data_IF_521979152583
#
_entry.id   IF_521979152583
#
_cell.length_a   1.000
_cell.length_b   1.000
_cell.length_c   1.000
_cell.angle_alpha   90.00
_cell.angle_beta   90.00
_cell.angle_gamma   90.00
#
_symmetry.space_group_name_H-M   'P 1'
#
loop_
_entity.id
_entity.type
_entity.pdbx_description
1 polymer ?
#
# COMPACT_ATOMS: atom_id res chain seq x y z
N UNK A 1 50.44 6.92 5.32
CA UNK A 1 49.48 7.22 4.60
C UNK A 1 48.89 6.64 3.40
N UNK A 2 47.76 5.83 3.28
CA UNK A 2 47.01 5.19 2.15
C UNK A 2 45.77 5.07 3.55
N UNK A 3 44.63 5.48 2.57
CA UNK A 3 43.25 5.38 2.86
C UNK A 3 42.73 4.43 1.83
N UNK A 4 41.79 4.08 1.87
CA UNK A 4 40.72 4.23 1.41
C UNK A 4 39.88 2.78 1.12
N UNK A 5 38.90 2.55 1.40
CA UNK A 5 37.13 2.73 1.25
C UNK A 5 36.72 1.11 0.63
N UNK A 6 36.13 0.43 1.48
CA UNK A 6 34.79 -0.48 1.69
C UNK A 6 33.78 -0.43 0.54
N UNK A 7 33.59 -0.93 -0.14
CA UNK A 7 32.30 -1.38 -1.38
C UNK A 7 31.72 -2.68 -0.82
N UNK A 8 30.21 -2.62 -1.11
CA UNK A 8 29.36 -3.85 -0.99
C UNK A 8 28.55 -4.49 -0.14
N UNK A 9 27.58 -3.92 0.10
CA UNK A 9 26.32 -4.86 0.66
C UNK A 9 25.51 -5.13 -0.72
N UNK A 10 25.39 -6.17 -1.24
CA UNK A 10 24.44 -6.52 -2.00
C UNK A 10 22.85 -6.80 -1.45
N UNK A 11 21.47 -6.95 -2.20
CA UNK A 11 20.57 -6.87 -2.04
C UNK A 11 20.08 -8.19 -1.66
N UNK A 12 19.48 -8.29 -0.61
CA UNK A 12 18.66 -9.21 0.79
C UNK A 12 17.70 -9.78 -0.14
N UNK A 13 17.05 -10.89 -0.07
CA UNK A 13 15.55 -11.28 -0.69
C UNK A 13 15.42 -12.17 0.46
N UNK A 14 14.05 -11.58 1.22
CA UNK A 14 13.35 -12.71 2.37
C UNK A 14 12.27 -13.17 0.85
N UNK A 15 11.98 -14.56 0.79
CA UNK A 15 10.93 -15.33 -0.10
C UNK A 15 10.43 -16.57 0.59
N UNK A 16 9.33 -15.87 1.06
CA UNK A 16 7.58 -16.74 1.37
C UNK A 16 7.53 -17.73 1.06
N UNK A 17 7.37 -18.90 1.22
CA UNK A 17 6.88 -20.12 0.31
C UNK A 17 6.09 -20.63 1.47
N UNK A 18 4.82 -21.44 0.58
CA UNK A 18 3.63 -21.72 1.26
C UNK A 18 4.18 -23.53 1.22
N UNK A 19 4.46 -24.39 1.69
CA UNK A 19 4.46 -25.30 1.56
C UNK A 19 3.19 -26.35 2.19
N UNK A 20 1.53 -26.97 1.48
CA UNK A 20 0.75 -27.24 2.21
C UNK A 20 0.02 -27.01 3.27
N UNK A 21 0.47 -27.05 4.91
CA UNK A 21 -0.02 -26.48 5.82
C UNK A 21 1.08 -25.47 6.45
N UNK A 22 2.32 -25.30 5.90
CA UNK A 22 3.06 -24.41 6.79
C UNK A 22 3.64 -23.26 6.25
N UNK A 23 3.96 -22.00 6.57
CA UNK A 23 5.01 -21.03 6.25
C UNK A 23 6.09 -21.33 6.22
N UNK A 24 7.11 -21.16 5.84
CA UNK A 24 8.46 -21.77 5.25
C UNK A 24 9.08 -19.79 5.13
N UNK A 25 9.80 -19.59 5.82
CA UNK A 25 10.31 -18.26 5.05
C UNK A 25 12.09 -18.78 4.93
N UNK A 26 12.51 -18.27 3.39
CA UNK A 26 13.79 -18.84 3.22
C UNK A 26 14.60 -17.36 2.78
N UNK A 27 15.59 -17.43 3.78
CA UNK A 27 17.21 -16.59 3.18
C UNK A 27 17.84 -16.60 2.29
N UNK A 28 17.33 -15.59 1.16
CA UNK A 28 18.46 -15.84 0.05
C UNK A 28 19.36 -14.89 -0.01
N UNK A 29 20.64 -15.50 -0.24
CA UNK A 29 21.87 -14.87 0.05
C UNK A 29 23.01 -15.37 -1.48
N UNK A 30 23.49 -14.18 -1.94
CA UNK A 30 24.99 -14.10 -2.71
C UNK A 30 26.01 -14.15 -2.18
N UNK A 31 26.43 -15.50 -2.46
CA UNK A 31 27.89 -15.59 -2.37
C UNK A 31 28.95 -15.07 -3.34
N UNK A 32 30.45 -15.31 -2.98
CA UNK A 32 30.88 -15.25 -4.35
C UNK A 32 30.85 -15.75 -5.92
N UNK A 33 30.24 -17.09 -5.37
CA UNK A 33 30.20 -18.22 -6.50
C UNK A 33 29.20 -18.89 -6.35
N UNK A 34 28.59 -18.71 -5.49
CA UNK A 34 26.50 -19.31 -5.15
C UNK A 34 26.04 -18.44 -4.68
N UNK A 35 24.40 -19.12 -4.73
CA UNK A 35 23.20 -18.25 -4.34
C UNK A 35 23.28 -19.62 -2.76
N UNK A 36 22.96 -19.03 -1.50
CA UNK A 36 22.40 -19.82 -0.76
C UNK A 36 21.19 -19.47 0.07
N UNK A 37 20.62 -20.55 -0.34
CA UNK A 37 19.04 -20.71 0.15
C UNK A 37 19.07 -21.13 1.43
N UNK A 38 18.74 -20.99 2.47
CA UNK A 38 18.99 -20.71 3.83
C UNK A 38 17.06 -20.97 4.47
N UNK A 39 17.25 -22.05 5.17
CA UNK A 39 15.49 -22.52 5.86
C UNK A 39 16.23 -22.27 7.57
N UNK A 40 15.06 -21.96 8.44
CA UNK A 40 15.03 -21.45 9.56
C UNK A 40 14.19 -22.74 10.02
N UNK A 41 14.99 -23.97 10.80
CA UNK A 41 13.83 -24.78 11.58
C UNK A 41 14.19 -24.67 13.03
N UNK A 42 12.92 -23.67 13.45
CA UNK A 42 13.14 -23.10 14.66
C UNK A 42 12.95 -24.38 16.00
N UNK A 43 13.65 -25.24 17.09
CA UNK A 43 12.75 -25.80 17.44
C UNK A 43 11.81 -25.85 18.14
N UNK A 44 10.87 -26.67 18.42
CA UNK A 44 9.44 -26.64 19.35
C UNK A 44 9.33 -25.73 20.46
N UNK A 45 9.97 -25.07 20.69
CA UNK A 45 9.82 -24.43 22.25
C UNK A 45 10.18 -23.41 22.47
N UNK A 46 10.79 -22.43 21.44
CA UNK A 46 11.07 -20.97 21.24
C UNK A 46 9.96 -19.98 20.77
N UNK A 47 9.55 -19.17 20.86
CA UNK A 47 8.49 -18.37 20.16
C UNK A 47 9.65 -17.01 19.41
N UNK A 48 8.73 -16.93 18.09
CA UNK A 48 9.11 -15.86 17.27
C UNK A 48 10.75 -15.64 17.14
N UNK A 49 11.03 -15.77 15.71
CA UNK A 49 12.17 -14.96 15.28
C UNK A 49 12.15 -13.51 14.59
N UNK A 50 12.40 -12.66 15.05
CA UNK A 50 11.93 -11.40 14.05
C UNK A 50 12.55 -10.78 13.28
N UNK A 51 11.96 -10.22 12.02
CA UNK A 51 13.07 -9.87 10.55
C UNK A 51 14.13 -9.22 10.80
N UNK A 52 14.02 -8.07 11.78
CA UNK A 52 14.76 -6.81 11.87
C UNK A 52 16.18 -7.42 12.75
N UNK A 53 15.80 -8.94 13.47
CA UNK A 53 17.54 -9.22 14.18
C UNK A 53 18.29 -10.01 13.31
N UNK A 54 18.08 -10.62 11.85
CA UNK A 54 18.42 -11.01 10.90
C UNK A 54 19.81 -11.16 10.29
N UNK A 55 20.16 -9.75 10.62
CA UNK A 55 21.30 -9.04 10.18
C UNK A 55 22.64 -9.78 10.64
N UNK A 56 22.70 -10.99 11.56
CA UNK A 56 23.68 -10.93 12.45
C UNK A 56 23.93 -12.92 12.39
N UNK A 57 22.83 -13.49 11.76
CA UNK A 57 22.67 -14.66 11.77
C UNK A 57 23.20 -15.88 11.01
N UNK A 58 24.96 -15.74 10.88
CA UNK A 58 25.57 -16.57 10.65
C UNK A 58 25.59 -17.83 11.35
N UNK A 59 25.01 -17.95 12.22
CA UNK A 59 25.30 -18.76 13.52
C UNK A 59 23.44 -19.52 13.49
N UNK A 60 23.54 -21.04 13.38
CA UNK A 60 22.30 -21.64 13.60
C UNK A 60 21.20 -21.74 12.09
N UNK A 61 21.60 -20.97 10.96
CA UNK A 61 20.85 -21.52 9.75
C UNK A 61 21.52 -22.61 8.99
N UNK A 62 20.90 -23.43 9.05
CA UNK A 62 21.21 -24.52 7.81
C UNK A 62 21.05 -24.16 6.84
N UNK A 63 22.01 -24.89 5.54
CA UNK A 63 21.98 -24.54 4.54
C UNK A 63 21.24 -25.96 3.84
N UNK A 64 20.44 -25.26 3.50
CA UNK A 64 19.15 -27.10 3.26
C UNK A 64 19.70 -27.32 1.68
N UNK A 65 20.37 -26.19 0.80
CA UNK A 65 20.68 -26.56 -0.42
C UNK A 65 22.15 -25.46 -1.04
N UNK A 66 23.34 -26.15 -1.00
CA UNK A 66 24.24 -24.91 -2.20
C UNK A 66 23.90 -25.64 -3.74
N UNK A 67 23.71 -24.62 -4.57
CA UNK A 67 23.67 -24.29 -5.54
C UNK A 67 24.80 -24.41 -6.04
N UNK A 68 25.39 -24.62 -6.96
CA UNK A 68 26.27 -24.22 -7.92
C UNK A 68 25.59 -22.93 -9.11
N UNK A 69 26.17 -22.23 -9.50
CA UNK A 69 25.34 -21.35 -11.05
C UNK A 69 24.73 -22.29 -11.96
N UNK A 70 25.82 -23.35 -11.87
CA UNK A 70 25.14 -24.70 -13.06
C UNK A 70 24.40 -25.21 -12.88
N UNK A 71 24.01 -25.62 -11.65
CA UNK A 71 22.86 -26.27 -11.13
C UNK A 71 21.35 -25.55 -10.78
N UNK A 72 21.46 -24.21 -10.52
CA UNK A 72 20.64 -23.19 -10.70
C UNK A 72 20.03 -23.07 -12.37
N UNK A 73 20.76 -22.87 -13.14
CA UNK A 73 21.13 -23.43 -14.89
C UNK A 73 20.10 -24.32 -15.05
N UNK A 74 20.49 -25.67 -14.73
CA UNK A 74 19.75 -26.97 -15.30
C UNK A 74 18.81 -26.92 -14.67
N UNK A 75 17.93 -26.59 -13.39
CA UNK A 75 17.09 -26.87 -12.68
C UNK A 75 16.19 -25.65 -13.25
N UNK A 76 16.61 -24.30 -13.57
CA UNK A 76 15.36 -23.43 -14.25
C UNK A 76 15.43 -23.24 -15.93
N UNK A 77 16.39 -24.08 -16.75
CA UNK A 77 16.52 -24.23 -17.94
C UNK A 77 17.37 -23.35 -18.16
N UNK A 78 18.13 -22.54 -17.96
CA UNK A 78 18.44 -21.17 -18.29
C UNK A 78 20.32 -21.22 -18.57
N UNK A 79 21.03 -20.66 -19.39
CA UNK A 79 22.25 -21.05 -19.60
C UNK A 79 23.01 -20.61 -18.41
N UNK A 80 23.98 -21.10 -17.93
CA UNK A 80 24.95 -20.57 -17.00
C UNK A 80 26.26 -18.86 -17.57
N UNK A 81 25.68 -17.88 -18.02
CA UNK A 81 26.38 -17.14 -17.88
C UNK A 81 25.68 -15.48 -17.81
N UNK A 82 25.93 -14.92 -17.19
CA UNK A 82 26.21 -12.84 -16.64
C UNK A 82 25.36 -12.63 -15.86
N UNK A 83 26.28 -12.09 -15.01
CA UNK A 83 26.11 -10.95 -13.36
C UNK A 83 25.65 -9.99 -14.31
N UNK A 84 25.02 -9.84 -15.16
CA UNK A 84 24.27 -8.69 -15.22
C UNK A 84 22.86 -8.47 -15.65
N UNK A 85 22.29 -9.79 -15.98
CA UNK A 85 20.93 -10.15 -15.58
C UNK A 85 20.32 -10.00 -14.26
N UNK A 86 19.34 -8.54 -13.86
CA UNK A 86 19.06 -7.92 -14.03
C UNK A 86 18.00 -9.03 -14.20
N UNK A 87 16.88 -8.81 -13.16
CA UNK A 87 15.18 -8.86 -12.91
C UNK A 87 14.38 -9.26 -14.05
N UNK A 88 14.59 -10.91 -13.19
CA UNK A 88 13.56 -11.93 -13.37
C UNK A 88 11.83 -11.52 -13.76
N UNK A 89 10.78 -11.16 -14.26
CA UNK A 89 9.49 -11.30 -14.38
C UNK A 89 8.76 -12.99 -14.14
N UNK A 90 9.85 -13.67 -13.95
CA UNK A 90 9.44 -15.04 -13.37
C UNK A 90 9.05 -15.38 -11.56
N UNK A 91 10.41 -14.79 -11.46
CA UNK A 91 10.47 -14.83 -9.70
C UNK A 91 9.08 -13.95 -9.65
N UNK A 92 8.66 -12.56 -10.27
CA UNK A 92 7.67 -11.98 -9.90
C UNK A 92 6.29 -13.07 -9.78
N UNK A 93 6.13 -13.99 -10.88
CA UNK A 93 4.92 -14.73 -11.14
C UNK A 93 4.91 -15.76 -9.87
N UNK A 94 6.44 -16.31 -9.76
CA UNK A 94 6.03 -17.18 -8.24
C UNK A 94 5.44 -16.49 -6.99
N UNK A 95 6.32 -15.32 -6.82
CA UNK A 95 5.60 -14.64 -5.26
C UNK A 95 4.55 -14.46 -5.64
N UNK A 96 3.58 -13.85 -6.91
CA UNK A 96 2.51 -13.93 -6.56
C UNK A 96 1.61 -14.80 -6.51
N UNK A 97 2.31 -16.02 -7.35
CA UNK A 97 1.41 -17.59 -7.31
C UNK A 97 1.31 -17.85 -5.73
N UNK A 98 2.49 -17.74 -5.16
CA UNK A 98 2.85 -18.24 -3.58
C UNK A 98 1.83 -16.94 -2.48
N UNK A 99 1.48 -15.85 -2.90
CA UNK A 99 0.16 -15.44 -1.86
C UNK A 99 -0.68 -15.71 -1.89
N UNK A 100 -1.63 -15.64 -0.61
CA UNK A 100 -2.71 -16.55 -0.41
C UNK A 100 -3.66 -16.19 -1.11
N UNK A 101 -4.16 -17.59 -1.81
CA UNK A 101 -5.62 -17.47 -2.62
C UNK A 101 -6.46 -17.43 -2.15
N UNK A 102 -8.01 -16.50 -2.34
CA UNK A 102 -9.21 -16.20 -1.12
C UNK A 102 -9.99 -17.40 -1.31
N UNK A 103 -9.89 -17.83 0.48
CA UNK A 103 -10.45 -18.80 0.91
C UNK A 103 -9.14 -19.08 1.99
N UNK A 104 -8.04 -18.63 1.94
CA UNK A 104 -6.89 -19.17 3.28
C UNK A 104 -7.06 -18.13 4.14
N UNK A 105 -8.31 -17.59 4.80
CA UNK A 105 -8.37 -16.63 5.56
C UNK A 105 -7.43 -17.09 6.72
N UNK A 106 -6.33 -16.59 7.41
CA UNK A 106 -5.64 -17.34 8.64
C UNK A 106 -6.72 -17.45 9.62
N UNK A 107 -6.86 -18.79 10.38
CA UNK A 107 -7.82 -18.83 11.61
C UNK A 107 -7.41 -17.42 12.26
N UNK A 108 -8.73 -16.86 12.61
CA UNK A 108 -8.67 -15.56 13.72
C UNK A 108 -7.73 -16.46 14.91
N UNK A 109 -7.08 -15.25 15.06
CA UNK A 109 -5.98 -15.72 16.56
C UNK A 109 -6.22 -16.07 17.52
N UNK A 110 -6.42 -17.50 17.74
CA UNK A 110 -7.49 -18.02 19.19
C UNK A 110 -8.00 -16.50 20.25
N UNK A 111 -8.89 -16.38 20.05
CA UNK A 111 -9.48 -15.62 20.87
C UNK A 111 -8.61 -16.03 22.36
N UNK A 112 -7.66 -14.84 22.53
CA UNK A 112 -7.33 -15.12 24.41
C UNK A 112 -8.58 -14.89 24.95
N UNK A 113 -9.64 -15.90 24.89
CA UNK A 113 -11.25 -15.45 25.37
C UNK A 113 -10.39 -15.64 26.83
N UNK A 114 -10.73 -14.13 27.80
CA UNK A 114 -10.50 -14.15 29.06
C UNK A 114 -10.80 -15.37 30.12
N UNK A 115 -9.95 -16.38 30.39
CA UNK A 115 -10.46 -17.05 31.08
C UNK A 115 -11.08 -17.03 32.02
N UNK A 116 -12.89 -17.91 32.35
CA UNK A 116 -13.67 -17.84 32.86
C UNK A 116 -13.00 -16.80 34.60
N UNK A 117 -13.16 -15.86 34.70
CA UNK A 117 -12.87 -14.82 35.76
C UNK A 117 -13.61 -15.58 36.86
N UNK A 118 -12.93 -15.88 37.77
CA UNK A 118 -13.23 -16.09 38.96
C UNK A 118 -14.03 -15.20 39.96
N UNK A 119 -15.13 -15.09 40.31
CA UNK A 119 -15.88 -13.83 40.42
C UNK A 119 -15.94 -13.44 42.45
N UNK A 120 -15.09 -14.34 42.68
CA UNK A 120 -15.23 -14.18 44.35
C UNK A 120 -13.91 -12.84 45.14
N UNK A 121 -13.24 -12.23 44.05
CA UNK A 121 -12.41 -11.24 44.37
C UNK A 121 -12.41 -9.63 43.92
N UNK A 122 -13.07 -8.86 45.34
CA UNK A 122 -13.53 -6.92 44.88
C UNK A 122 -12.34 -6.96 44.69
N UNK A 123 -11.98 -6.31 43.81
CA UNK A 123 -10.89 -5.61 42.93
C UNK A 123 -11.17 -3.50 43.51
N UNK A 124 -10.31 -3.23 44.12
CA UNK A 124 -10.38 -1.41 44.07
C UNK A 124 -10.80 -1.12 42.96
N UNK A 125 -11.35 0.31 42.86
CA UNK A 125 -11.99 0.81 41.81
C UNK A 125 -11.48 1.37 40.68
N UNK A 126 -10.53 1.42 40.46
CA UNK A 126 -9.15 2.04 39.47
C UNK A 126 -8.77 1.68 38.60
N UNK A 127 -9.53 0.00 38.42
CA UNK A 127 -9.11 -1.13 37.29
C UNK A 127 -9.90 -1.04 36.47
N UNK A 128 -11.23 -0.52 36.39
CA UNK A 128 -12.16 -0.41 35.31
C UNK A 128 -11.72 0.46 33.86
N UNK A 129 -10.64 1.11 33.82
CA UNK A 129 -10.15 2.34 32.84
C UNK A 129 -9.57 1.06 31.76
N UNK A 130 -9.07 -0.59 32.47
CA UNK A 130 -7.85 -0.61 31.99
C UNK A 130 -8.31 -1.99 30.58
N UNK A 131 -9.85 -2.26 30.79
CA UNK A 131 -10.68 -3.15 30.40
C UNK A 131 -11.12 -2.91 28.86
N UNK A 132 -10.80 -1.38 28.40
CA UNK A 132 -10.77 -0.68 26.71
C UNK A 132 -9.72 -0.83 25.92
N UNK A 133 -8.14 -1.93 26.77
CA UNK A 133 -7.39 -2.23 25.83
C UNK A 133 -7.93 -2.88 24.25
N UNK A 134 -8.84 -2.15 23.94
CA UNK A 134 -8.75 -2.76 22.20
C UNK A 134 -7.17 -2.80 21.22
N UNK A 135 -7.42 -4.14 21.06
CA UNK A 135 -6.23 -4.80 21.05
C UNK A 135 -5.17 -3.62 19.80
N UNK A 136 -4.20 -2.98 20.48
CA UNK A 136 -3.28 -1.82 19.54
C UNK A 136 -2.52 -2.62 18.71
N UNK A 137 -2.83 -3.86 17.85
CA UNK A 137 -2.62 -4.33 16.88
C UNK A 137 -3.10 -3.77 15.82
N UNK A 138 -2.51 -3.25 14.67
CA UNK A 138 -2.59 -3.21 13.50
C UNK A 138 -2.38 -4.57 12.05
N UNK A 139 -3.53 -4.55 11.29
CA UNK A 139 -3.71 -5.40 10.54
C UNK A 139 -2.55 -4.66 9.58
N UNK A 140 -1.57 -6.10 9.17
CA UNK A 140 -0.67 -5.63 8.00
C UNK A 140 -1.22 -6.27 6.64
N UNK A 141 -2.10 -5.69 5.92
CA UNK A 141 -3.00 -5.97 4.88
C UNK A 141 -2.00 -6.89 3.92
N UNK A 142 -2.70 -7.57 3.01
CA UNK A 142 -2.09 -8.00 1.54
C UNK A 142 -1.25 -7.30 1.07
N UNK A 143 -1.91 -6.15 0.48
CA UNK A 143 -1.31 -5.24 -0.50
C UNK A 143 -0.75 -4.38 -0.07
N UNK A 144 -0.31 -3.92 1.46
CA UNK A 144 0.81 -3.38 1.94
C UNK A 144 1.96 -4.29 2.06
N UNK A 145 1.74 -5.25 2.44
CA UNK A 145 3.32 -6.20 2.30
C UNK A 145 3.86 -6.33 0.88
N UNK A 146 2.38 -6.28 -0.26
CA UNK A 146 2.60 -6.20 -1.85
C UNK A 146 3.28 -4.78 -1.90
N UNK A 147 3.44 -3.62 -1.61
CA UNK A 147 3.17 -2.26 -1.78
C UNK A 147 4.95 -1.89 -1.32
N UNK A 148 5.22 -2.84 -0.03
CA UNK A 148 6.32 -2.27 0.70
C UNK A 148 7.45 -3.13 0.08
N UNK A 149 6.58 -4.34 -0.14
CA UNK A 149 8.55 -4.90 -1.37
C UNK A 149 8.27 -4.66 -2.64
N UNK A 150 7.48 -4.28 -3.20
CA UNK A 150 7.78 -3.02 -4.50
C UNK A 150 8.15 -1.99 -4.53
N UNK A 151 8.27 -1.37 -3.44
CA UNK A 151 9.19 -0.34 -3.06
C UNK A 151 10.25 -0.55 -3.03
N UNK A 152 10.91 -1.40 -2.16
CA UNK A 152 12.16 -1.77 -2.28
C UNK A 152 12.91 -2.20 -3.56
N UNK A 153 12.21 -2.45 -4.53
CA UNK A 153 13.08 -3.23 -5.65
C UNK A 153 13.19 -1.92 -6.87
N UNK A 154 12.71 -0.58 -6.16
CA UNK A 154 12.42 0.31 -7.27
C UNK A 154 13.50 1.14 -8.38
N UNK A 155 13.93 0.40 -8.82
CA UNK A 155 14.54 0.91 -10.03
C UNK A 155 14.04 0.71 -11.18
N UNK A 156 14.05 1.74 -11.95
CA UNK A 156 12.83 2.38 -12.95
C UNK A 156 13.00 0.87 -14.04
N UNK A 157 13.86 0.52 -14.74
CA UNK A 157 14.11 -0.96 -15.36
C UNK A 157 12.67 -1.84 -14.85
N UNK A 158 12.62 -2.22 -13.69
CA UNK A 158 12.12 -3.04 -12.62
C UNK A 158 10.87 -3.01 -13.06
N UNK A 159 10.74 -1.43 -12.78
CA UNK A 159 8.89 -1.21 -12.62
C UNK A 159 8.27 -1.41 -13.70
N UNK A 160 8.62 -1.18 -14.79
CA UNK A 160 8.36 -1.15 -16.42
C UNK A 160 8.19 -2.66 -16.48
N UNK A 161 9.40 -3.56 -16.26
CA UNK A 161 9.03 -4.68 -16.92
C UNK A 161 7.65 -5.22 -15.68
N UNK A 162 7.72 -5.31 -14.11
CA UNK A 162 6.81 -5.46 -13.47
C UNK A 162 5.11 -4.96 -13.59
N UNK A 163 5.15 -3.71 -14.29
CA UNK A 163 4.11 -3.05 -14.95
C UNK A 163 3.38 -4.40 -16.30
N UNK A 164 4.30 -4.34 -16.88
CA UNK A 164 4.02 -5.45 -18.19
C UNK A 164 3.60 -7.02 -17.50
N UNK A 165 4.13 -7.45 -16.62
CA UNK A 165 3.76 -8.97 -16.01
C UNK A 165 2.38 -8.71 -15.42
N UNK A 166 2.08 -7.14 -14.43
CA UNK A 166 1.08 -7.25 -13.87
C UNK A 166 -0.53 -7.03 -14.35
N UNK A 167 -0.14 -6.44 -15.59
CA UNK A 167 -0.98 -6.42 -16.70
C UNK A 167 -1.66 -7.47 -17.54
N UNK A 168 -0.69 -8.57 -17.21
CA UNK A 168 -1.00 -9.98 -18.22
C UNK A 168 -1.83 -10.52 -17.39
N UNK A 169 -2.87 -11.51 -17.96
CA UNK A 169 -3.80 -12.34 -17.12
C UNK A 169 -3.18 -13.34 -16.94
N UNK A 170 -3.62 -14.21 -15.62
CA UNK A 170 -4.47 -13.73 -14.61
C UNK A 170 -3.61 -13.06 -13.41
N UNK A 171 -3.01 -11.80 -13.57
CA UNK A 171 -2.34 -11.70 -12.58
C UNK A 171 -3.30 -10.31 -12.09
N UNK A 172 -4.30 -9.12 -13.04
CA UNK A 172 -5.17 -8.21 -12.58
C UNK A 172 -6.14 -9.14 -11.75
N UNK A 173 -7.05 -10.18 -11.77
CA UNK A 173 -7.70 -10.91 -11.19
C UNK A 173 -7.01 -11.06 -9.50
N UNK A 174 -5.82 -11.57 -9.33
CA UNK A 174 -5.21 -11.95 -8.44
C UNK A 174 -5.01 -10.81 -7.38
N UNK A 175 -4.55 -9.70 -8.05
CA UNK A 175 -4.18 -8.52 -7.25
C UNK A 175 -5.71 -7.60 -7.27
N UNK A 176 -6.69 -7.80 -7.72
CA UNK A 176 -8.14 -7.55 -7.18
C UNK A 176 -8.13 -8.46 -6.17
N UNK A 177 -8.15 -9.75 -6.13
CA UNK A 177 -8.29 -10.40 -4.94
C UNK A 177 -7.28 -10.36 -3.18
N UNK A 178 -6.23 -9.90 -3.99
CA UNK A 178 -5.76 -9.35 -2.67
C UNK A 178 -6.00 -8.04 -1.94
N UNK A 179 -6.90 -7.17 -3.15
CA UNK A 179 -7.27 -6.30 -2.91
C UNK A 179 -9.10 -6.28 -1.55
N UNK A 180 -9.12 -7.13 -2.73
CA UNK A 180 -10.56 -7.78 -1.30
C UNK A 180 -9.97 -8.36 0.07
N UNK A 181 -8.85 -9.18 -0.27
CA UNK A 181 -8.24 -9.99 1.05
C UNK A 181 -7.89 -8.66 1.72
N UNK A 182 -7.31 -7.77 1.60
CA UNK A 182 -6.91 -6.37 2.51
C UNK A 182 -8.02 -5.94 2.99
N UNK A 183 -9.26 -5.36 2.17
CA UNK A 183 -10.36 -5.17 3.00
C UNK A 183 -10.57 -5.82 3.94
N UNK A 184 -10.94 -7.25 3.65
CA UNK A 184 -11.10 -8.31 4.53
C UNK A 184 -10.24 -8.02 5.64
N UNK A 185 -9.13 -7.70 6.03
CA UNK A 185 -7.79 -8.20 6.93
C UNK A 185 -8.22 -6.93 7.94
N UNK A 186 -8.01 -5.59 6.97
CA UNK A 186 -8.30 -4.20 7.92
C UNK A 186 -9.75 -4.27 8.20
N UNK A 187 -11.20 -4.78 8.29
CA UNK A 187 -12.08 -4.70 8.75
C UNK A 187 -12.12 -5.31 10.18
N UNK A 188 -11.01 -6.05 10.39
CA UNK A 188 -10.95 -6.36 11.85
C UNK A 188 -10.19 -5.31 12.54
N UNK A 189 -9.56 -3.90 11.92
CA UNK A 189 -9.00 -3.50 12.70
C UNK A 189 -10.11 -1.82 13.04
N UNK A 190 -10.13 -1.65 14.44
CA UNK A 190 -11.11 -0.98 14.88
C UNK A 190 -10.35 0.23 15.57
N UNK A 191 -10.37 1.77 14.94
CA UNK A 191 -9.97 2.30 15.74
C UNK A 191 -10.85 4.15 15.46
N UNK A 192 -10.97 4.72 16.31
CA UNK A 192 -11.77 6.04 16.22
C UNK A 192 -10.89 7.27 16.56
N UNK A 193 -9.43 7.05 16.65
CA UNK A 193 -8.59 8.29 16.84
C UNK A 193 -8.84 8.92 15.79
N UNK A 194 -7.99 10.48 15.63
CA UNK A 194 -7.93 11.48 14.34
C UNK A 194 -6.33 10.15 12.84
N UNK A 195 -7.06 10.71 12.05
CA UNK A 195 -6.32 9.89 10.87
C UNK A 195 -4.95 10.78 10.67
N UNK A 196 -4.46 12.17 11.54
CA UNK A 196 -3.27 12.38 11.42
C UNK A 196 -3.21 12.71 12.76
N UNK A 197 -2.30 13.38 13.59
CA UNK A 197 -1.51 14.19 14.57
C UNK A 197 -2.10 16.05 14.66
N UNK A 198 -2.44 16.48 15.50
CA UNK A 198 -2.45 17.80 15.36
C UNK A 198 -1.58 18.56 14.63
N UNK A 199 -1.62 19.53 13.39
CA UNK A 199 -1.05 19.71 12.68
C UNK A 199 -1.36 21.43 12.76
N UNK A 200 -0.02 22.10 12.44
CA UNK A 200 0.00 23.64 12.43
C UNK A 200 -0.80 23.82 10.71
N UNK A 201 -1.42 24.54 10.42
CA UNK A 201 -2.33 25.34 9.24
C UNK A 201 -1.23 25.35 8.32
N UNK A 202 -1.85 25.22 7.08
CA UNK A 202 -0.85 24.93 6.04
C UNK A 202 -1.02 26.33 5.56
N UNK A 203 0.86 26.82 5.25
CA UNK A 203 1.49 27.87 4.93
C UNK A 203 0.74 29.01 3.66
N UNK A 204 0.90 29.89 3.65
CA UNK A 204 0.38 30.85 2.48
C UNK A 204 1.32 30.39 1.10
N UNK A 205 0.23 29.93 -0.21
CA UNK A 205 0.83 29.56 -1.45
C UNK A 205 2.00 30.26 -2.20
N UNK A 206 2.20 31.36 -1.80
CA UNK A 206 3.20 32.08 -2.33
C UNK A 206 4.50 31.46 -2.27
N UNK A 207 4.60 31.14 -0.74
CA UNK A 207 6.01 30.25 -0.27
C UNK A 207 5.85 28.87 -0.45
N UNK A 208 5.58 28.36 -1.04
CA UNK A 208 5.24 26.94 -1.82
C UNK A 208 5.53 26.83 -3.61
N UNK A 209 6.70 28.70 -4.13
CA UNK A 209 6.78 28.50 -5.18
C UNK A 209 8.15 28.25 -5.40
N UNK A 210 8.88 27.76 -6.30
CA UNK A 210 8.34 26.76 -7.33
C UNK A 210 8.21 25.76 -6.35
N UNK A 211 6.84 24.99 -7.08
CA UNK A 211 6.68 23.56 -6.64
C UNK A 211 7.54 22.07 -6.75
N UNK A 212 7.81 21.96 -5.18
CA UNK A 212 9.51 21.04 -4.85
C UNK A 212 8.63 19.62 -4.62
N UNK A 213 7.67 19.74 -3.77
CA UNK A 213 7.52 18.35 -2.93
C UNK A 213 5.58 18.34 -3.08
N UNK A 214 5.16 17.24 -2.63
CA UNK A 214 3.53 16.78 -2.59
C UNK A 214 3.21 17.82 -1.80
N UNK A 215 3.56 18.57 -0.77
CA UNK A 215 3.67 19.29 0.00
C UNK A 215 2.97 20.71 -0.20
N UNK A 216 3.90 21.47 -1.36
CA UNK A 216 3.62 22.69 -1.82
C UNK A 216 2.09 22.60 -2.81
N UNK A 217 2.52 21.54 -3.38
CA UNK A 217 1.06 21.69 -4.52
C UNK A 217 -0.05 21.57 -3.16
N UNK A 218 -0.26 20.43 -2.27
CA UNK A 218 -1.08 20.61 -1.14
C UNK A 218 -1.56 21.81 -1.13
N UNK A 219 -0.69 22.87 -0.56
CA UNK A 219 -1.31 24.06 -0.08
C UNK A 219 -1.69 25.11 -1.18
N UNK A 220 -1.26 24.48 -2.73
CA UNK A 220 -1.69 25.55 -3.32
C UNK A 220 -3.14 24.92 -4.05
N UNK A 221 -3.33 23.34 -3.92
CA UNK A 221 -5.14 22.86 -3.83
C UNK A 221 -5.98 23.03 -3.22
N UNK A 222 -5.77 23.36 -1.48
CA UNK A 222 -6.26 23.63 -0.67
C UNK A 222 -6.71 24.73 -0.69
N UNK A 223 -5.61 26.25 -1.23
CA UNK A 223 -5.89 27.54 -1.30
C UNK A 223 -6.95 27.70 -2.04
N UNK A 224 -6.55 27.03 -3.52
CA UNK A 224 -7.82 26.92 -4.58
C UNK A 224 -8.94 26.60 -4.02
N UNK A 225 -9.27 25.66 -3.36
CA UNK A 225 -10.11 24.83 -3.44
C UNK A 225 -11.15 26.11 -2.38
N UNK A 226 -10.30 26.12 -1.50
CA UNK A 226 -11.19 27.53 -0.10
C UNK A 226 -11.61 28.81 -0.82
N UNK A 227 -10.81 29.36 -2.35
CA UNK A 227 -11.49 30.48 -2.86
C UNK A 227 -12.46 30.32 -4.33
N UNK A 228 -12.26 29.17 -4.98
CA UNK A 228 -13.04 28.91 -5.91
C UNK A 228 -14.21 27.44 -5.49
N UNK A 229 -14.08 27.33 -4.40
CA UNK A 229 -15.11 25.87 -4.03
C UNK A 229 -14.79 24.35 -4.06
N UNK A 230 -13.90 24.46 -5.72
CA UNK A 230 -13.63 23.53 -6.11
C UNK A 230 -12.64 23.39 -7.09
N UNK A 231 -11.92 22.06 -8.05
CA UNK A 231 -10.97 21.63 -8.78
C UNK A 231 -12.04 21.52 -9.55
N UNK A 232 -11.89 22.09 -10.72
CA UNK A 232 -12.67 21.42 -12.35
C UNK A 232 -11.54 20.67 -13.18
N UNK A 233 -12.34 19.56 -13.53
CA UNK A 233 -11.20 18.74 -14.62
C UNK A 233 -11.79 18.99 -15.78
N UNK A 234 -10.59 19.84 -17.03
CA UNK A 234 -11.10 20.11 -18.09
C UNK A 234 -11.26 18.32 -19.22
N UNK A 235 -12.58 18.38 -20.09
CA UNK A 235 -13.01 17.26 -20.51
C UNK A 235 -13.28 16.26 -19.50
N UNK A 236 -13.86 16.14 -18.61
CA UNK A 236 -14.19 15.64 -17.56
C UNK A 236 -15.04 16.09 -16.17
N UNK A 237 -16.30 16.99 -16.23
CA UNK A 237 -16.75 17.44 -15.39
C UNK A 237 -16.71 16.62 -14.20
N UNK A 238 -17.37 15.47 -14.62
CA UNK A 238 -17.90 14.54 -13.83
C UNK A 238 -16.55 14.03 -12.52
N UNK A 239 -15.54 14.61 -13.08
CA UNK A 239 -14.41 14.37 -12.05
C UNK A 239 -13.97 15.44 -11.37
N UNK A 240 -14.69 16.78 -11.09
CA UNK A 240 -14.35 17.89 -10.14
C UNK A 240 -14.70 17.33 -9.36
N UNK A 241 -13.78 18.30 -7.92
CA UNK A 241 -13.45 17.53 -6.95
C UNK A 241 -12.99 18.92 -5.83
N UNK A 242 -13.08 18.79 -4.44
CA UNK A 242 -12.72 19.49 -3.87
C UNK A 242 -11.92 19.03 -2.92
N UNK A 243 -10.53 20.06 -2.01
CA UNK A 243 -9.89 19.20 -1.30
C UNK A 243 -10.45 19.40 0.07
N UNK A 244 -10.22 17.80 0.92
CA UNK A 244 -10.89 18.09 2.19
C UNK A 244 -9.75 17.69 3.10
N UNK A 245 -8.56 17.34 2.96
CA UNK A 245 -7.61 16.43 3.84
C UNK A 245 -6.29 15.87 3.28
N UNK A 246 -4.85 15.88 3.93
CA UNK A 246 -3.68 15.45 3.39
C UNK A 246 -3.11 14.97 4.32
N UNK A 247 -2.34 13.79 3.77
CA UNK A 247 -1.70 12.67 4.41
C UNK A 247 -1.84 12.00 6.11
N UNK A 248 -3.19 11.85 4.99
CA UNK A 248 -4.34 10.90 6.23
C UNK A 248 -3.82 9.33 6.49
N UNK A 249 -3.51 9.11 7.45
CA UNK A 249 -2.85 7.53 8.15
C UNK A 249 -3.92 6.34 8.54
N UNK A 250 -4.91 5.55 7.68
CA UNK A 250 -5.63 4.67 8.12
C UNK A 250 -5.28 3.81 9.03
N UNK A 251 -4.17 3.56 8.71
CA UNK A 251 -3.49 2.79 10.52
C UNK A 251 -2.96 3.41 11.15
N UNK A 252 -3.01 4.75 11.22
CA UNK A 252 -2.58 5.19 12.67
C UNK A 252 -3.86 4.96 13.84
N UNK A 253 -2.75 4.52 15.03
CA UNK A 253 -3.10 4.15 16.31
C UNK A 253 -1.48 4.71 17.14
N UNK A 254 -2.38 5.69 17.95
CA UNK A 254 -1.95 6.84 19.22
C UNK A 254 -1.08 5.41 20.16
N UNK A 255 0.45 5.31 20.95
CA UNK A 255 0.76 4.98 22.04
C UNK A 255 1.72 3.78 21.26
N UNK A 256 1.68 2.69 22.37
CA UNK A 256 2.64 1.75 22.17
C UNK A 256 2.32 0.96 21.19
N UNK A 257 1.61 1.24 20.00
CA UNK A 257 0.95 0.66 19.14
C UNK A 257 1.82 -0.67 18.15
N UNK A 258 1.63 -1.62 17.81
CA UNK A 258 2.36 -2.43 17.33
C UNK A 258 1.61 -3.00 15.68
N UNK A 259 2.18 -3.52 15.10
CA UNK A 259 1.42 -4.35 13.73
C UNK A 259 1.52 -6.17 14.21
N UNK A 260 0.56 -6.60 13.62
CA UNK A 260 0.13 -7.81 14.32
C UNK A 260 1.49 -9.04 13.51
N UNK A 261 2.54 -8.48 13.04
CA UNK A 261 3.68 -9.04 13.20
C UNK A 261 4.53 -9.06 14.60
N UNK A 262 4.18 -7.83 15.73
CA UNK A 262 4.15 -7.26 16.91
C UNK A 262 5.75 -6.30 16.03
N UNK A 263 5.91 -6.12 14.77
CA UNK A 263 6.65 -4.88 14.92
C UNK A 263 6.08 -3.95 15.35
N UNK A 264 7.29 -2.78 15.68
CA UNK A 264 6.42 -1.27 16.23
C UNK A 264 5.51 -0.48 15.60
N UNK A 265 4.85 0.20 15.08
CA UNK A 265 4.02 0.84 14.51
C UNK A 265 4.43 2.39 14.37
N UNK A 266 5.56 2.52 13.99
CA UNK A 266 6.60 4.30 14.44
C UNK A 266 6.38 5.42 13.58
N UNK A 267 5.75 4.72 12.11
CA UNK A 267 5.06 5.77 11.02
C UNK A 267 4.35 5.28 10.18
N UNK A 268 2.98 5.35 9.86
CA UNK A 268 2.32 4.81 8.83
C UNK A 268 2.96 5.54 7.74
N UNK A 269 2.06 4.65 6.50
CA UNK A 269 1.73 4.81 5.13
C UNK A 269 0.56 6.31 5.07
N UNK A 270 0.49 6.95 4.33
CA UNK A 270 -0.08 8.16 4.71
C UNK A 270 -0.99 8.33 2.93
N UNK A 271 -2.23 8.82 2.83
CA UNK A 271 -2.93 9.23 1.68
C UNK A 271 -2.37 10.41 1.59
N UNK A 272 -2.17 10.63 0.24
CA UNK A 272 -1.69 12.03 0.00
C UNK A 272 -2.84 12.93 0.10
N UNK A 273 -3.74 13.10 -0.51
CA UNK A 273 -4.82 13.85 -0.39
C UNK A 273 -6.26 12.82 -0.33
N UNK A 274 -7.01 13.47 0.46
CA UNK A 274 -8.35 13.05 0.79
C UNK A 274 -8.86 14.04 -0.37
N UNK A 275 -10.20 13.75 -1.04
CA UNK A 275 -10.93 14.56 -2.05
C UNK A 275 -12.41 14.18 -1.88
N UNK A 276 -13.07 15.28 -2.24
CA UNK A 276 -14.47 14.96 -2.53
C UNK A 276 -14.62 15.16 -3.60
N UNK A 277 -15.95 14.07 -4.54
CA UNK A 277 -16.41 14.42 -5.69
C UNK A 277 -17.39 15.12 -5.29
N UNK A 278 -17.36 17.11 -6.15
CA UNK A 278 -18.26 17.74 -6.19
C UNK A 278 -19.64 17.36 -6.82
N UNK A 279 -19.95 16.46 -7.52
CA UNK A 279 -21.32 16.39 -7.83
C UNK A 279 -22.28 15.27 -6.47
N UNK A 280 -21.68 14.53 -5.94
CA UNK A 280 -22.12 13.93 -5.23
C UNK A 280 -21.42 13.34 -3.85
N UNK A 281 -20.77 13.99 -3.52
CA UNK A 281 -19.90 13.86 -1.86
C UNK A 281 -19.54 12.35 -2.00
N UNK A 282 -18.75 11.89 -2.86
CA UNK A 282 -18.02 10.75 -2.99
C UNK A 282 -16.50 10.65 -2.93
N UNK A 283 -16.41 10.31 -1.25
CA UNK A 283 -14.59 10.05 -0.84
C UNK A 283 -13.19 9.43 -2.07
N UNK A 284 -12.62 10.49 -2.15
CA UNK A 284 -11.50 10.52 -3.25
C UNK A 284 -10.48 10.16 -2.75
N UNK A 285 -9.84 8.84 -3.08
CA UNK A 285 -8.43 8.75 -2.28
C UNK A 285 -7.33 9.27 -3.48
N UNK A 286 -5.96 9.74 -3.14
CA UNK A 286 -5.43 10.31 -4.51
C UNK A 286 -4.14 10.32 -3.95
N UNK A 287 -3.49 9.76 -5.10
CA UNK A 287 -1.83 9.76 -4.86
C UNK A 287 -1.38 10.77 -5.84
N UNK A 288 -0.31 11.55 -5.28
CA UNK A 288 0.38 12.59 -5.94
C UNK A 288 1.88 12.43 -6.42
N UNK A 289 2.28 12.51 -7.63
CA UNK A 289 3.55 12.10 -8.16
C UNK A 289 4.35 13.03 -8.71
N UNK A 290 4.97 13.73 -8.41
CA UNK A 290 6.05 15.28 -8.74
C UNK A 290 7.22 15.03 -9.69
N UNK A 291 7.48 15.62 -10.94
CA UNK A 291 7.93 15.14 -12.04
C UNK A 291 9.38 14.22 -12.20
N UNK A 292 10.17 13.82 -11.90
CA UNK A 292 10.97 12.32 -11.87
C UNK A 292 10.54 11.28 -10.90
N UNK A 293 10.05 11.58 -9.88
CA UNK A 293 10.01 10.90 -8.56
C UNK A 293 8.94 9.49 -8.88
N UNK A 294 8.33 9.37 -10.65
CA UNK A 294 7.14 9.08 -10.86
C UNK A 294 7.00 7.23 -11.06
N UNK A 295 6.20 6.68 -10.40
CA UNK A 295 5.75 5.65 -11.15
C UNK A 295 4.72 5.59 -11.19
N UNK A 296 3.68 5.78 -12.11
CA UNK A 296 2.26 5.58 -12.09
C UNK A 296 1.56 4.22 -11.74
N UNK A 297 2.35 3.32 -12.13
CA UNK A 297 1.67 1.61 -11.68
C UNK A 297 1.61 2.12 -9.98
N UNK A 298 2.99 2.59 -9.62
CA UNK A 298 2.90 2.23 -7.98
C UNK A 298 2.02 3.24 -7.18
N UNK A 299 1.19 4.70 -8.00
CA UNK A 299 0.70 5.28 -7.41
C UNK A 299 -0.35 4.25 -7.37
N UNK A 300 -1.16 3.62 -8.28
CA UNK A 300 -2.38 2.99 -8.19
C UNK A 300 -2.31 1.78 -7.84
N UNK A 301 -1.05 1.19 -7.29
CA UNK A 301 -0.91 -0.15 -6.41
C UNK A 301 -1.22 0.31 -4.83
N UNK A 302 -0.18 1.96 -4.74
CA UNK A 302 -0.44 2.27 -3.47
C UNK A 302 -1.84 3.21 -3.33
N UNK A 303 -2.68 3.44 -4.02
CA UNK A 303 -3.81 4.00 -3.84
C UNK A 303 -4.90 2.80 -3.61
N UNK A 304 -4.85 1.76 -4.50
CA UNK A 304 -5.21 0.42 -3.84
C UNK A 304 -5.59 0.02 -2.42
N UNK A 305 -4.32 0.09 -2.10
CA UNK A 305 -3.64 -0.20 -0.32
C UNK A 305 -4.73 0.43 0.04
N UNK A 306 -4.38 1.88 0.32
CA UNK A 306 -4.87 2.85 0.82
C UNK A 306 -6.69 2.59 0.69
N UNK A 307 -7.21 2.77 -0.51
CA UNK A 307 -8.75 2.54 -0.92
C UNK A 307 -9.43 1.46 0.00
N UNK A 308 -8.36 -0.24 -0.04
CA UNK A 308 -8.64 -1.58 0.75
C UNK A 308 -8.73 -0.81 1.83
N UNK A 309 -8.24 -0.36 2.98
CA UNK A 309 -8.15 0.65 4.38
C UNK A 309 -9.04 1.34 4.49
N UNK A 310 -9.55 2.07 3.74
CA UNK A 310 -10.25 3.51 4.13
C UNK A 310 -11.53 2.86 3.90
N UNK A 311 -12.37 1.64 2.88
CA UNK A 311 -13.67 1.33 3.14
C UNK A 311 -14.41 0.52 3.76
N UNK A 312 -13.14 0.10 5.07
CA UNK A 312 -14.03 -0.51 5.65
C UNK A 312 -15.28 -0.06 6.73
N UNK A 313 -15.91 -0.89 7.65
CA UNK A 313 -16.95 0.22 8.24
C UNK A 313 -16.43 0.83 9.30
N UNK A 314 -15.21 0.34 9.98
CA UNK A 314 -14.93 1.48 11.05
C UNK A 314 -14.51 2.82 10.65
N UNK A 315 -13.49 2.37 9.53
CA UNK A 315 -12.65 3.87 8.67
C UNK A 315 -14.23 4.70 8.06
N UNK A 316 -14.78 4.08 7.60
CA UNK A 316 -15.89 4.87 7.42
C UNK A 316 -16.88 5.65 8.22
N UNK A 317 -16.73 5.28 9.73
CA UNK A 317 -17.61 5.81 10.79
C UNK A 317 -15.90 6.81 11.53
N UNK A 318 -15.50 6.66 10.73
CA UNK A 318 -14.04 7.01 11.26
C UNK A 318 -14.12 8.66 10.75
N UNK A 319 -14.34 8.35 9.32
CA UNK A 319 -14.26 9.76 8.54
C UNK A 319 -15.52 10.73 8.55
N UNK A 320 -16.98 9.61 8.80
CA UNK A 320 -18.18 10.49 9.11
C UNK A 320 -17.61 11.54 10.46
N UNK A 321 -17.09 10.80 11.71
CA UNK A 321 -17.25 11.49 12.86
C UNK A 321 -16.18 12.74 12.59
N UNK A 322 -14.77 12.66 12.16
CA UNK A 322 -13.72 13.82 11.82
C UNK A 322 -14.33 14.11 10.56
N UNK A 323 -14.85 14.31 9.23
CA UNK A 323 -15.31 15.16 8.54
C UNK A 323 -16.86 15.12 8.14
N UNK A 324 -17.38 15.84 9.17
CA UNK A 324 -19.09 15.92 9.60
C UNK A 324 -19.94 16.67 7.96
N UNK A 325 -20.50 16.61 8.10
CA UNK A 325 -20.90 16.80 6.40
C UNK A 325 -20.32 16.77 4.92
N UNK A 326 -19.00 16.76 5.22
CA UNK A 326 -18.39 16.89 3.74
C UNK A 326 -18.80 15.66 2.71
N UNK A 327 -18.77 14.93 3.47
CA UNK A 327 -18.57 13.35 2.72
C UNK A 327 -20.70 12.67 2.26
N UNK A 328 -21.08 12.69 1.48
CA UNK A 328 -22.42 11.53 1.57
C UNK A 328 -22.15 9.74 1.21
N UNK A 329 -21.49 9.65 2.87
CA UNK A 329 -21.60 8.32 3.79
C UNK A 329 -22.77 7.58 3.40
N UNK A 330 -22.38 6.28 2.47
CA UNK A 330 -23.46 5.47 3.24
C UNK A 330 -23.61 4.97 4.32
N UNK A 331 -25.66 4.78 5.07
CA UNK A 331 -25.50 4.42 6.46
C UNK A 331 -25.50 3.08 6.96
N UNK A 332 -25.18 2.39 7.11
CA UNK A 332 -24.95 1.11 7.61
C UNK A 332 -26.19 0.69 8.53
N UNK A 333 -26.90 -0.11 7.74
CA UNK A 333 -27.94 -1.15 8.57
C UNK A 333 -27.18 -1.77 9.43
N UNK A 334 -27.76 -1.84 10.34
CA UNK A 334 -27.16 -3.26 11.52
C UNK A 334 -27.11 -4.22 10.52
N UNK A 335 -26.20 -5.31 10.79
CA UNK A 335 -26.36 -6.66 10.17
C UNK A 335 -26.09 -6.40 8.69
N UNK A 336 -26.33 -5.45 7.92
CA UNK A 336 -25.92 -5.61 6.17
C UNK A 336 -24.23 -5.29 6.03
N UNK A 337 -23.55 -5.56 5.25
CA UNK A 337 -22.84 -5.68 4.37
C UNK A 337 -23.16 -3.83 3.71
N UNK A 338 -21.32 -3.47 3.72
CA UNK A 338 -21.45 -2.28 2.88
C UNK A 338 -21.87 -2.51 1.68
N UNK A 339 -23.15 -2.37 0.61
CA UNK A 339 -23.54 -2.54 -1.01
C UNK A 339 -23.59 -1.78 -1.22
N UNK A 340 -21.98 -0.58 -1.74
CA UNK A 340 -22.16 -0.02 -2.62
C UNK A 340 -20.58 -0.01 -2.64
N UNK A 341 -20.44 0.30 -4.14
CA UNK A 341 -18.87 1.17 -4.38
C UNK A 341 -18.53 2.78 -3.25
N UNK A 342 -17.97 2.83 -2.63
CA UNK A 342 -17.37 4.00 -1.74
C UNK A 342 -16.59 4.82 -1.70
N UNK A 343 -15.58 4.71 -2.91
CA UNK A 343 -14.50 5.26 -3.21
C UNK A 343 -14.39 5.57 -4.57
N UNK A 344 -13.51 6.87 -5.09
CA UNK A 344 -12.54 6.90 -6.07
C UNK A 344 -11.22 7.17 -6.05
N UNK A 345 -10.73 6.36 -6.90
CA UNK A 345 -9.23 6.24 -7.08
C UNK A 345 -8.69 7.34 -7.76
N UNK A 346 -7.89 8.48 -7.18
CA UNK A 346 -7.15 9.27 -8.13
C UNK A 346 -5.17 9.03 -8.55
N UNK A 347 -4.94 9.00 -9.39
CA UNK A 347 -3.72 9.24 -9.62
C UNK A 347 -3.73 10.92 -10.30
N UNK A 348 -3.01 11.64 -9.27
CA UNK A 348 -2.81 13.13 -9.73
C UNK A 348 -1.06 13.44 -10.04
N UNK A 349 -0.93 13.54 -11.45
CA UNK A 349 0.94 13.95 -11.87
C UNK A 349 0.64 14.98 -12.03
N UNK A 350 1.54 15.91 -11.21
CA UNK A 350 2.10 17.17 -11.91
C UNK A 350 3.90 17.25 -12.38
N UNK A 351 3.56 17.55 -13.52
CA UNK A 351 4.97 17.90 -14.72
C UNK A 351 5.03 16.72 -14.83
N UNK A 352 3.90 15.68 -15.35
CA UNK A 352 4.39 14.74 -16.36
C UNK A 352 4.61 14.76 -17.53
N UNK A 353 5.74 14.77 -17.99
CA UNK A 353 6.44 14.25 -19.30
C UNK A 353 6.44 13.05 -19.71
N UNK A 354 5.41 12.67 -20.17
CA UNK A 354 5.21 11.51 -20.77
C UNK A 354 6.42 11.08 -21.72
N UNK A 355 6.15 11.89 -22.43
CA UNK A 355 7.12 12.44 -23.91
C UNK A 355 9.09 12.64 -23.42
N UNK A 356 8.85 12.49 -22.57
CA UNK A 356 10.94 12.83 -21.92
C UNK A 356 10.87 11.31 -22.25
N UNK A 357 10.60 10.16 -22.26
CA UNK A 357 11.31 8.42 -22.28
C UNK A 357 10.02 7.54 -22.92
N UNK A 358 10.83 7.10 -23.36
CA UNK A 358 9.58 5.40 -24.18
C UNK A 358 8.92 4.99 -22.93
N UNK A 359 10.23 4.86 -21.92
CA UNK A 359 9.07 3.80 -20.77
C UNK A 359 8.21 4.13 -19.91
N UNK A 360 8.29 5.81 -19.71
CA UNK A 360 7.43 6.69 -18.99
C UNK A 360 6.07 6.47 -19.68
N UNK A 361 5.71 7.07 -21.14
CA UNK A 361 4.88 6.53 -22.02
C UNK A 361 4.26 4.98 -21.63
N UNK A 362 5.05 3.84 -21.66
CA UNK A 362 4.26 2.62 -21.85
C UNK A 362 4.09 2.64 -20.32
N UNK A 363 4.80 2.77 -19.16
CA UNK A 363 4.28 2.75 -17.64
C UNK A 363 3.07 3.57 -17.71
N UNK A 364 2.80 4.37 -18.24
CA UNK A 364 1.27 5.59 -18.03
C UNK A 364 0.40 4.30 -18.84
N UNK A 365 0.59 3.95 -20.36
CA UNK A 365 -0.35 2.74 -21.03
C UNK A 365 -0.41 1.77 -20.28
N UNK A 366 0.55 0.96 -19.78
CA UNK A 366 0.59 -0.02 -18.38
C UNK A 366 -0.40 0.28 -17.43
N UNK A 367 -0.41 0.92 -16.59
CA UNK A 367 -1.12 1.75 -15.75
C UNK A 367 -2.53 1.90 -16.00
N UNK A 368 -2.77 2.59 -17.07
CA UNK A 368 -4.10 2.75 -17.78
C UNK A 368 -5.01 1.40 -18.09
N UNK A 369 -4.13 0.34 -18.39
CA UNK A 369 -4.30 -1.12 -19.05
C UNK A 369 -5.52 -1.82 -17.81
N UNK A 370 -4.07 -1.67 -17.11
CA UNK A 370 -4.25 -2.70 -15.50
C UNK A 370 -5.72 -1.31 -14.17
N UNK A 371 -5.97 -0.37 -14.66
CA UNK A 371 -7.20 0.36 -13.46
C UNK A 371 -8.01 -0.21 -14.79
N UNK A 372 -8.14 -0.36 -16.02
CA UNK A 372 -9.17 -0.79 -16.70
C UNK A 372 -9.77 -2.16 -16.27
N UNK A 373 -8.51 -2.64 -16.35
CA UNK A 373 -8.81 -4.74 -16.04
C UNK A 373 -9.26 -4.85 -14.40
N UNK A 374 -8.68 -4.00 -13.51
CA UNK A 374 -9.06 -3.94 -12.29
C UNK A 374 -10.08 -3.77 -11.81
N UNK A 375 -11.04 -2.45 -12.24
CA UNK A 375 -12.45 -1.63 -12.38
C UNK A 375 -13.35 -2.82 -12.73
N UNK A 376 -12.99 -3.80 -13.92
CA UNK A 376 -13.95 -4.54 -14.31
C UNK A 376 -13.92 -5.40 -13.36
N UNK A 377 -13.24 -6.21 -12.09
CA UNK A 377 -13.28 -7.47 -11.72
C UNK A 377 -14.59 -6.60 -10.32
N UNK A 378 -15.51 -8.07 -9.94
CA UNK A 378 -16.16 -7.63 -9.20
C UNK A 378 -15.61 -7.17 -7.82
N UNK A 379 -14.35 -8.19 -7.28
CA UNK A 379 -13.43 -8.13 -5.92
C UNK A 379 -13.27 -6.31 -5.70
N UNK A 380 -12.90 -5.44 -7.16
CA UNK A 380 -12.27 -3.86 -6.81
C UNK A 380 -14.23 -3.04 -6.94
N UNK A 381 -15.10 -3.54 -7.99
CA UNK A 381 -15.69 -2.89 -8.41
C UNK A 381 -16.87 -2.44 -7.41
N UNK A 382 -16.99 -3.80 -6.17
CA UNK A 382 -17.70 -3.51 -5.08
C UNK A 382 -17.84 -2.58 -4.12
N UNK A 383 -16.12 -1.94 -4.29
CA UNK A 383 -15.75 -0.60 -3.69
C UNK A 383 -15.22 0.48 -3.56
N UNK A 384 -14.74 0.13 -5.27
CA UNK A 384 -14.39 0.86 -5.86
C UNK A 384 -14.95 1.39 -6.96
N UNK A 385 -15.91 2.85 -7.29
CA UNK A 385 -17.02 3.28 -7.85
C UNK A 385 -15.58 3.38 -9.13
N UNK A 386 -14.59 4.45 -9.40
CA UNK A 386 -13.61 4.82 -10.77
C UNK A 386 -12.30 5.02 -10.10
N UNK A 387 -11.27 4.39 -11.77
CA UNK A 387 -10.06 4.96 -11.20
C UNK A 387 -9.82 5.56 -12.44
N UNK A 388 -8.95 6.93 -11.65
CA UNK A 388 -8.84 7.92 -12.80
C UNK A 388 -7.45 8.42 -12.71
N UNK A 389 -6.62 9.05 -13.91
CA UNK A 389 -5.35 9.59 -13.62
C UNK A 389 -5.67 10.72 -14.38
N UNK A 390 -5.00 11.88 -13.30
CA UNK A 390 -5.04 13.31 -14.04
C UNK A 390 -3.80 14.07 -13.70
N UNK A 391 -3.65 14.71 -14.54
CA UNK A 391 -2.65 15.76 -14.77
C UNK A 391 -3.17 17.24 -14.21
N UNK A 392 -2.39 17.81 -13.26
CA UNK A 392 -2.83 19.07 -12.93
C UNK A 392 -1.21 19.81 -12.71
N UNK A 393 -2.05 21.09 -12.79
CA UNK A 393 -1.00 22.28 -13.16
C UNK A 393 -1.58 23.23 -12.93
N UNK A 394 -0.66 24.19 -12.29
CA UNK A 394 -0.26 25.67 -11.76
C UNK A 394 0.18 26.66 -12.96
N UNK A 395 -0.87 27.80 -12.54
CA UNK A 395 -0.84 28.97 -13.55
C UNK A 395 0.11 30.64 -12.93
N UNK A 396 0.14 31.03 -13.82
CA UNK A 396 0.65 32.40 -12.93
C UNK A 396 0.18 33.35 -11.92
N UNK A 397 -1.46 33.00 -11.42
CA UNK A 397 -2.19 33.38 -10.38
C UNK A 397 -2.14 32.39 -9.04
N UNK A 398 -1.84 31.44 -9.04
CA UNK A 398 -2.39 30.49 -8.23
C UNK A 398 -2.96 29.44 -8.66
N UNK A 399 -3.44 29.90 -9.87
CA UNK A 399 -4.90 28.83 -10.55
C UNK A 399 -4.41 27.60 -10.55
N UNK A 400 -5.45 26.52 -10.01
CA UNK A 400 -4.86 25.05 -10.50
C UNK A 400 -5.63 24.58 -11.20
N UNK A 401 -5.34 24.10 -12.17
CA UNK A 401 -6.35 23.24 -13.40
C UNK A 401 -5.93 22.15 -13.01
N UNK A 402 -6.78 20.80 -13.20
CA UNK A 402 -7.26 19.57 -13.46
C UNK A 402 -7.29 19.28 -14.96
N UNK A 403 -6.72 17.86 -15.56
CA UNK A 403 -6.97 17.49 -17.16
C UNK A 403 -6.82 15.97 -17.15
N UNK A 404 -8.06 15.41 -17.56
CA UNK A 404 -8.03 14.16 -17.09
C UNK A 404 -6.86 13.46 -18.28
N UNK A 405 -6.26 12.36 -17.98
CA UNK A 405 -5.41 11.84 -18.92
C UNK A 405 -5.99 10.30 -19.32
N UNK A 406 -6.91 9.69 -18.11
CA UNK A 406 -7.38 8.55 -18.35
C UNK A 406 -8.63 8.69 -17.13
N UNK A 407 -9.59 7.99 -17.82
CA UNK A 407 -10.86 7.45 -16.42
C UNK A 407 -11.41 6.25 -16.60
N UNK A 408 -11.56 5.05 -15.93
CA UNK A 408 -12.50 3.83 -15.52
C UNK A 408 -13.46 3.63 -14.97
N UNK A 409 -14.99 4.24 -14.67
CA UNK A 409 -15.72 4.33 -14.07
C UNK A 409 -16.17 2.26 -13.75
N UNK A 410 -16.10 1.68 -12.84
CA UNK A 410 -17.43 0.61 -12.69
C UNK A 410 -18.46 0.49 -13.39
N UNK A 411 -18.30 -0.86 -14.15
CA UNK A 411 -20.13 -1.07 -15.02
C UNK A 411 -21.45 -0.66 -14.29
#
# INVERSE_FOLDING_TARGET
MTSQFNFNRDPVSVICIRCEESWNWYHLSKGKKTWKLRTFQGNDSTPEIYAPQLTDLEEGAQVVQELTLQQVAQQTGQPAASTSAVKEPAKWLSILNALPQPGALPAEPESILPGTRDTSLQRPSAIAAQDQCWDRRIPITALRNLYAFLKDLAAEKFQLAMAREVTREPVPERLANLFQLSVKQFALYHNMESFHPPRSPLPDPISCQPIETTHDLTVLLSHHCRNHGKVEVSGAPQLTCRYVDHELAPSRTTGRAVYWDLSPARKGKTIDWLLVNSDDGTPIVAEVKIRNDKNPFFALIQTLMYAAELVTRSQVERIRQQYNDVFQLPHFEEGKEVASPFVDIYIVLHEYNPRSTKDKVALLDLTNKLAQQLIALPAVATYIRRIAALEISTGDSNAVKMSKIFVHPAN
#
